data_IF_677318008067
#
_entry.id   IF_677318008067
#
_cell.length_a   1.000
_cell.length_b   1.000
_cell.length_c   1.000
_cell.angle_alpha   90.00
_cell.angle_beta   90.00
_cell.angle_gamma   90.00
#
_symmetry.space_group_name_H-M   'P 1'
#
loop_
_entity.id
_entity.type
_entity.pdbx_description
1 polymer ?
#
# COMPACT_ATOMS: atom_id res chain seq x y z
N UNK A 1 -3.58 17.83 -58.01
CA UNK A 1 -2.07 17.27 -56.95
C UNK A 1 -1.95 17.63 -55.63
N UNK A 2 -2.08 18.95 -55.00
CA UNK A 2 -1.30 19.66 -54.23
C UNK A 2 -2.29 19.04 -52.64
N UNK A 3 -3.56 19.11 -52.80
CA UNK A 3 -4.37 18.18 -51.91
C UNK A 3 -4.31 16.98 -51.22
N UNK A 4 -3.57 16.00 -52.39
CA UNK A 4 -3.10 14.55 -52.26
C UNK A 4 -2.18 14.18 -51.14
N UNK A 5 -1.27 15.15 -51.20
CA UNK A 5 0.39 15.32 -50.26
C UNK A 5 -0.40 15.57 -48.45
N UNK A 6 -1.27 16.46 -48.80
CA UNK A 6 -1.65 16.83 -47.26
C UNK A 6 -2.89 15.74 -46.62
N UNK A 7 -3.48 15.28 -47.44
CA UNK A 7 -4.29 14.23 -47.03
C UNK A 7 -3.64 12.89 -46.78
N UNK A 8 -2.23 12.37 -47.47
CA UNK A 8 -1.35 11.66 -47.52
C UNK A 8 -0.30 11.73 -46.14
N UNK A 9 -0.16 12.79 -45.45
CA UNK A 9 0.38 13.16 -44.60
C UNK A 9 -0.38 12.92 -43.12
N UNK A 10 -1.57 13.89 -43.37
CA UNK A 10 -2.51 13.21 -41.86
C UNK A 10 -3.19 12.11 -41.72
N UNK A 11 -3.07 11.12 -42.65
CA UNK A 11 -3.38 9.82 -42.74
C UNK A 11 -2.06 9.20 -42.01
N UNK A 12 -0.92 9.31 -42.42
CA UNK A 12 -0.04 9.07 -41.72
C UNK A 12 0.86 9.33 -40.53
N UNK A 13 0.23 10.21 -40.09
CA UNK A 13 -0.08 11.03 -39.03
C UNK A 13 -0.65 10.65 -37.95
N UNK A 14 -2.29 10.01 -38.15
CA UNK A 14 -3.20 9.23 -37.41
C UNK A 14 -3.19 7.71 -37.35
N UNK A 15 -2.50 7.18 -38.16
CA UNK A 15 -2.08 5.49 -37.98
C UNK A 15 -0.90 5.61 -36.67
N UNK A 16 -0.19 6.90 -36.29
CA UNK A 16 1.22 6.63 -35.43
C UNK A 16 0.53 6.93 -33.78
N UNK A 17 -0.68 7.45 -34.25
CA UNK A 17 -1.52 8.05 -32.58
C UNK A 17 -1.91 6.73 -32.18
N UNK A 18 -2.49 5.63 -32.97
CA UNK A 18 -2.95 4.07 -32.91
C UNK A 18 -1.93 3.28 -32.14
N UNK A 19 -0.57 3.62 -32.34
CA UNK A 19 0.69 2.73 -31.68
C UNK A 19 1.18 3.31 -30.83
N UNK A 20 0.76 4.53 -30.45
CA UNK A 20 0.63 5.38 -28.91
C UNK A 20 -0.30 4.92 -28.33
N UNK A 21 -1.23 4.44 -28.13
CA UNK A 21 -2.58 3.87 -27.24
C UNK A 21 -1.57 2.58 -26.89
N UNK A 22 -0.41 2.67 -26.18
CA UNK A 22 0.20 1.54 -26.12
C UNK A 22 -0.64 0.96 -24.74
N UNK A 23 -0.74 -0.20 -25.81
CA UNK A 23 -1.23 -1.56 -25.11
C UNK A 23 -1.43 -1.54 -23.64
N UNK A 24 -1.83 -1.32 -22.69
CA UNK A 24 -1.95 -1.09 -21.11
C UNK A 24 -2.37 -2.46 -20.79
N UNK A 25 -1.92 -3.40 -20.32
CA UNK A 25 -2.35 -4.63 -19.66
C UNK A 25 -1.82 -4.93 -18.31
N UNK A 26 -2.52 -5.38 -17.36
CA UNK A 26 -2.52 -5.47 -15.88
C UNK A 26 -3.22 -6.23 -15.51
N UNK A 27 -2.91 -6.82 -14.38
CA UNK A 27 -3.29 -8.11 -13.77
C UNK A 27 -3.13 -7.74 -12.14
N UNK A 28 -3.62 -7.32 -11.29
CA UNK A 28 -3.71 -7.19 -10.41
C UNK A 28 -4.33 -8.31 -9.33
N UNK A 29 -3.78 -9.07 -8.54
CA UNK A 29 -4.16 -10.60 -8.14
C UNK A 29 -4.49 -10.07 -6.62
N UNK A 30 -5.49 -10.32 -5.34
CA UNK A 30 -5.69 -10.07 -4.07
C UNK A 30 -5.98 -11.51 -3.49
N UNK A 31 -5.44 -11.14 -2.44
CA UNK A 31 -5.37 -12.94 -1.57
C UNK A 31 -5.43 -12.39 -0.36
N UNK A 32 -6.75 -13.15 0.36
CA UNK A 32 -7.27 -13.15 1.15
C UNK A 32 -6.33 -14.20 2.44
N UNK A 33 -5.76 -13.60 3.29
CA UNK A 33 -4.43 -14.25 4.16
C UNK A 33 -4.73 -14.42 5.82
N UNK A 34 -5.75 -13.69 5.75
CA UNK A 34 -6.31 -14.43 7.40
C UNK A 34 -8.00 -13.89 7.18
N UNK A 35 -8.76 -14.14 8.32
CA UNK A 35 -10.24 -14.36 8.39
C UNK A 35 -10.52 -13.91 9.63
N UNK A 36 -11.92 -12.98 9.82
CA UNK A 36 -12.56 -12.81 10.72
C UNK A 36 -13.58 -13.95 11.12
N UNK A 37 -13.63 -14.52 12.34
CA UNK A 37 -14.38 -15.62 13.18
C UNK A 37 -16.06 -15.40 12.27
N UNK A 38 -16.30 -14.14 11.55
CA UNK A 38 -17.39 -13.99 11.48
C UNK A 38 -17.52 -13.66 9.86
N UNK A 39 -16.48 -13.28 9.12
CA UNK A 39 -15.67 -12.73 8.17
C UNK A 39 -16.68 -12.55 6.52
N UNK A 40 -16.78 -12.07 5.84
CA UNK A 40 -17.57 -11.96 4.77
C UNK A 40 -16.67 -13.03 4.10
N UNK A 41 -18.22 -13.88 3.09
CA UNK A 41 -17.46 -14.75 1.56
C UNK A 41 -16.82 -14.51 0.82
N UNK A 42 -16.16 -13.20 0.80
CA UNK A 42 -15.39 -12.83 -0.61
C UNK A 42 -14.21 -11.72 0.19
N UNK A 43 -13.25 -12.12 -0.89
CA UNK A 43 -12.04 -11.00 -0.59
C UNK A 43 -12.22 -9.78 -1.09
N UNK A 44 -13.49 -9.69 -2.13
CA UNK A 44 -14.05 -8.60 -2.27
C UNK A 44 -14.72 -7.65 -1.62
N UNK A 45 -15.45 -8.46 -0.15
CA UNK A 45 -16.21 -7.88 0.60
C UNK A 45 -14.91 -7.19 1.63
N UNK A 46 -13.82 -8.16 1.82
CA UNK A 46 -12.86 -7.60 2.19
C UNK A 46 -11.98 -6.38 2.20
N UNK A 47 -11.85 -6.31 0.80
CA UNK A 47 -11.41 -5.56 0.45
C UNK A 47 -11.84 -3.79 0.57
N UNK A 48 -13.28 -3.96 0.58
CA UNK A 48 -14.08 -2.61 0.85
C UNK A 48 -14.51 -2.63 2.31
N UNK A 49 -14.28 -3.22 3.00
CA UNK A 49 -13.62 -3.06 4.41
C UNK A 49 -12.76 -2.58 4.72
N UNK A 50 -11.58 -3.03 4.31
CA UNK A 50 -10.16 -2.90 5.19
C UNK A 50 -9.36 -1.75 4.19
N UNK A 51 -10.13 -1.22 2.47
CA UNK A 51 -9.68 -0.42 2.14
C UNK A 51 -8.16 -0.29 1.44
N UNK A 52 -7.13 -1.25 2.53
CA UNK A 52 -5.95 -1.30 2.58
C UNK A 52 -5.11 -3.13 2.37
N UNK A 53 -4.05 -2.86 1.42
CA UNK A 53 -3.22 -3.89 2.05
C UNK A 53 -3.13 -4.44 3.78
N UNK A 54 -2.38 -5.35 3.82
CA UNK A 54 -2.31 -5.34 5.14
C UNK A 54 -2.35 -7.48 5.63
N UNK A 55 -2.54 -7.41 7.00
CA UNK A 55 -2.79 -8.36 7.63
C UNK A 55 -3.73 -9.77 7.00
N UNK A 56 -4.85 -9.15 6.28
CA UNK A 56 -5.81 -9.31 6.11
C UNK A 56 -5.96 -9.96 4.22
N UNK A 57 -5.53 -8.77 3.10
CA UNK A 57 -5.15 -8.96 2.40
C UNK A 57 -4.12 -8.24 1.62
N UNK A 58 -3.04 -9.31 0.68
CA UNK A 58 -2.25 -8.94 0.09
C UNK A 58 -2.80 -8.72 -0.99
N UNK A 59 -1.84 -7.65 -2.14
CA UNK A 59 -2.14 -7.96 -3.54
C UNK A 59 -0.67 -7.94 -4.24
N UNK A 60 -0.73 -8.55 -5.24
CA UNK A 60 0.41 -8.51 -6.59
C UNK A 60 0.08 -7.94 -7.92
N UNK A 61 0.69 -6.82 -8.50
CA UNK A 61 0.43 -6.92 -9.75
C UNK A 61 1.71 -7.36 -10.82
N UNK A 62 0.49 -7.72 -12.00
CA UNK A 62 1.59 -8.22 -13.31
C UNK A 62 1.11 -7.34 -14.39
N UNK A 63 1.68 -7.31 -15.23
CA UNK A 63 2.11 -6.68 -16.74
C UNK A 63 2.22 -7.97 -18.07
N UNK A 64 1.91 -9.02 -17.55
CA UNK A 64 1.89 -9.97 -18.60
C UNK A 64 0.59 -10.28 -19.16
N UNK A 65 0.56 -9.84 -20.69
CA UNK A 65 -0.07 -9.73 -21.44
C UNK A 65 -0.96 -11.46 -21.54
N UNK A 66 -0.10 -12.57 -21.84
CA UNK A 66 -0.44 -13.90 -21.94
C UNK A 66 -0.86 -14.45 -20.41
N UNK A 67 -0.70 -14.09 -19.13
CA UNK A 67 -1.50 -13.71 -17.98
C UNK A 67 -2.94 -13.66 -18.00
N UNK A 68 -2.87 -12.15 -18.19
CA UNK A 68 -4.05 -12.04 -18.87
C UNK A 68 -5.06 -12.04 -19.61
N UNK A 69 -4.73 -12.29 -20.61
CA UNK A 69 -5.50 -13.39 -21.71
C UNK A 69 -6.02 -14.58 -21.78
N UNK A 70 -5.48 -15.17 -20.76
CA UNK A 70 -5.50 -16.71 -20.39
C UNK A 70 -6.57 -16.30 -19.33
N UNK A 71 -6.64 -16.04 -18.40
CA UNK A 71 -7.63 -15.50 -16.98
C UNK A 71 -8.64 -15.11 -17.71
N UNK A 72 -8.85 -14.08 -18.51
CA UNK A 72 -10.50 -13.91 -19.42
C UNK A 72 -10.85 -15.38 -20.21
N UNK A 73 -9.76 -15.96 -21.12
CA UNK A 73 -10.46 -17.62 -21.68
C UNK A 73 -10.77 -18.51 -20.81
N UNK A 74 -10.25 -18.59 -19.99
CA UNK A 74 -10.54 -19.72 -18.53
C UNK A 74 -11.68 -19.16 -17.87
N UNK A 75 -12.25 -17.93 -17.72
CA UNK A 75 -13.66 -17.16 -17.21
C UNK A 75 -14.47 -17.67 -18.25
N UNK A 76 -14.31 -17.90 -19.64
CA UNK A 76 -15.34 -18.21 -20.48
C UNK A 76 -15.44 -19.10 -20.45
N UNK A 77 -14.30 -20.21 -20.57
CA UNK A 77 -14.46 -21.92 -21.06
C UNK A 77 -15.34 -22.38 -19.53
N UNK A 78 -14.40 -22.01 -18.45
CA UNK A 78 -15.11 -22.80 -17.36
C UNK A 78 -16.68 -22.72 -17.53
N UNK A 79 -17.85 -21.45 -17.83
CA UNK A 79 -19.50 -21.45 -17.99
C UNK A 79 -19.45 -22.83 -18.80
N UNK A 80 -18.65 -22.82 -19.71
CA UNK A 80 -19.30 -23.79 -20.64
C UNK A 80 -18.79 -25.38 -21.16
N UNK A 81 -17.38 -25.41 -20.16
CA UNK A 81 -16.98 -26.68 -19.99
C UNK A 81 -16.27 -27.31 -19.13
N UNK A 82 -16.20 -26.79 -17.82
CA UNK A 82 -15.55 -26.95 -16.55
C UNK A 82 -16.84 -28.02 -16.09
N UNK A 83 -16.27 -29.23 -15.09
CA UNK A 83 -17.18 -29.32 -14.13
C UNK A 83 -17.36 -28.34 -13.05
N UNK A 84 -18.98 -28.44 -13.18
CA UNK A 84 -19.94 -27.22 -12.18
C UNK A 84 -20.07 -27.89 -10.72
N UNK A 85 -19.32 -27.61 -9.97
CA UNK A 85 -19.77 -27.27 -8.79
C UNK A 85 -20.53 -26.82 -7.80
N UNK A 86 -21.36 -27.24 -6.74
CA UNK A 86 -22.01 -26.08 -6.14
C UNK A 86 -21.48 -25.85 -5.01
N UNK A 87 -21.09 -23.96 -4.80
CA UNK A 87 -20.01 -23.09 -3.48
C UNK A 87 -20.74 -22.33 -3.08
N UNK A 88 -21.48 -22.58 -2.07
CA UNK A 88 -22.03 -22.02 -0.61
C UNK A 88 -21.50 -21.04 -0.05
N UNK A 89 -21.30 -19.99 0.04
CA UNK A 89 -21.04 -18.72 0.78
C UNK A 89 -21.43 -19.31 2.17
N UNK A 90 -22.48 -19.45 2.86
CA UNK A 90 -23.00 -20.14 4.01
C UNK A 90 -22.13 -20.82 4.98
N UNK A 91 -21.40 -22.18 4.03
CA UNK A 91 -20.65 -22.81 5.03
C UNK A 91 -19.12 -22.55 5.52
N UNK A 92 -18.78 -21.35 5.66
CA UNK A 92 -17.67 -20.81 6.00
C UNK A 92 -16.38 -21.12 4.94
N UNK A 93 -16.70 -21.18 3.99
CA UNK A 93 -16.02 -21.06 2.83
C UNK A 93 -15.94 -20.00 1.99
N UNK A 94 -15.07 -19.01 2.05
CA UNK A 94 -14.51 -17.72 1.59
C UNK A 94 -13.68 -18.05 0.32
N UNK A 95 -14.07 -17.21 -0.53
CA UNK A 95 -13.55 -17.17 -1.95
C UNK A 95 -12.17 -16.16 -1.45
N UNK A 96 -10.76 -16.90 -1.41
CA UNK A 96 -10.15 -15.96 -0.80
C UNK A 96 -8.93 -15.15 -1.95
N UNK A 97 -9.66 -15.58 -3.28
CA UNK A 97 -8.60 -14.90 -4.19
C UNK A 97 -9.26 -14.36 -5.48
N UNK A 98 -9.04 -13.42 -5.92
CA UNK A 98 -9.42 -12.21 -6.75
C UNK A 98 -8.57 -12.05 -7.92
N UNK A 99 -8.30 -11.94 -9.26
CA UNK A 99 -7.65 -10.95 -10.09
C UNK A 99 -9.00 -9.73 -10.88
N UNK A 100 -8.03 -8.84 -10.85
CA UNK A 100 -8.39 -7.96 -11.52
C UNK A 100 -7.60 -7.51 -13.07
N UNK A 101 -8.38 -8.11 -14.30
CA UNK A 101 -7.86 -7.78 -15.61
C UNK A 101 -8.07 -7.19 -15.82
N UNK A 102 -7.29 -5.92 -16.77
CA UNK A 102 -7.36 -4.68 -16.99
C UNK A 102 -6.79 -4.68 -17.90
N UNK A 103 -7.05 -4.78 -19.28
CA UNK A 103 -6.23 -4.12 -21.01
C UNK A 103 -7.39 -3.41 -21.63
N UNK A 104 -6.28 -2.32 -22.01
CA UNK A 104 -6.74 -0.71 -22.41
C UNK A 104 -7.62 -0.33 -21.52
N UNK A 105 -9.20 -0.36 -21.74
CA UNK A 105 -10.54 0.32 -21.20
C UNK A 105 -11.46 -1.13 -20.56
N UNK A 106 -11.00 -1.92 -21.01
CA UNK A 106 -11.47 -3.47 -20.59
C UNK A 106 -11.01 -3.55 -19.35
N UNK A 107 -11.95 -3.59 -18.36
CA UNK A 107 -11.76 -4.28 -16.95
C UNK A 107 -12.78 -5.55 -16.43
N UNK A 108 -12.45 -6.74 -16.01
CA UNK A 108 -13.18 -8.03 -15.54
C UNK A 108 -12.12 -8.43 -14.51
N UNK A 109 -13.19 -9.49 -13.68
CA UNK A 109 -13.00 -9.85 -12.27
C UNK A 109 -13.18 -11.53 -12.73
N UNK A 110 -12.06 -11.89 -12.17
CA UNK A 110 -12.04 -13.04 -11.84
C UNK A 110 -11.47 -14.56 -10.64
N UNK A 111 -12.66 -14.94 -9.57
CA UNK A 111 -12.32 -15.49 -8.70
C UNK A 111 -12.12 -16.84 -8.50
N UNK A 112 -11.02 -17.09 -7.87
CA UNK A 112 -10.67 -18.23 -7.29
C UNK A 112 -10.63 -18.82 -5.57
N UNK A 113 -10.88 -20.02 -5.85
CA UNK A 113 -10.45 -20.90 -4.85
C UNK A 113 -9.07 -20.76 -4.15
N UNK A 114 -8.71 -20.97 -3.06
CA UNK A 114 -7.46 -20.91 -2.08
C UNK A 114 -6.25 -21.05 -3.13
N UNK A 115 -6.58 -22.51 -3.60
CA UNK A 115 -5.41 -22.92 -4.43
C UNK A 115 -5.45 -22.92 -5.89
N UNK A 116 -6.23 -22.05 -6.34
CA UNK A 116 -6.64 -21.50 -7.81
C UNK A 116 -6.75 -22.89 -8.58
N UNK A 117 -7.67 -23.87 -8.55
CA UNK A 117 -7.98 -25.13 -8.68
C UNK A 117 -9.39 -25.25 -8.95
N UNK A 118 -9.89 -23.83 -9.35
CA UNK A 118 -11.13 -23.48 -9.51
C UNK A 118 -11.83 -22.19 -9.84
N UNK A 119 -12.45 -21.96 -10.75
CA UNK A 119 -12.65 -20.50 -11.17
C UNK A 119 -14.71 -20.26 -10.12
N UNK A 120 -14.51 -19.44 -9.53
CA UNK A 120 -15.83 -18.91 -8.75
C UNK A 120 -16.58 -18.14 -9.82
N UNK A 121 -17.69 -18.33 -9.94
CA UNK A 121 -18.53 -17.15 -10.62
C UNK A 121 -19.48 -16.68 -9.77
N UNK A 122 -19.43 -15.73 -8.93
CA UNK A 122 -20.34 -15.12 -7.68
C UNK A 122 -21.89 -14.91 -8.82
N UNK A 123 -22.24 -14.45 -9.62
CA UNK A 123 -23.23 -14.28 -10.09
C UNK A 123 -24.30 -15.73 -10.28
N UNK A 124 -23.76 -17.23 -10.12
CA UNK A 124 -24.13 -18.19 -10.06
C UNK A 124 -23.74 -18.79 -9.09
N UNK A 125 -23.12 -18.39 -7.91
CA UNK A 125 -22.76 -19.01 -6.94
C UNK A 125 -22.19 -20.34 -6.61
N UNK A 126 -21.53 -20.28 -8.08
CA UNK A 126 -20.62 -21.55 -8.11
C UNK A 126 -19.69 -22.00 -8.48
N UNK A 127 -18.62 -22.98 -8.08
CA UNK A 127 -17.42 -23.12 -8.63
C UNK A 127 -17.13 -23.99 -9.49
N UNK A 128 -16.15 -23.69 -11.14
CA UNK A 128 -15.81 -24.45 -11.92
C UNK A 128 -14.57 -25.78 -11.74
N UNK A 129 -14.41 -26.45 -11.56
CA UNK A 129 -12.97 -27.49 -11.50
C UNK A 129 -12.15 -27.03 -12.84
N UNK A 130 -10.83 -26.74 -12.70
CA UNK A 130 -9.91 -27.05 -13.66
C UNK A 130 -9.37 -28.35 -13.03
N UNK A 131 -9.69 -29.25 -13.81
CA UNK A 131 -9.08 -30.67 -13.88
C UNK A 131 -7.96 -30.53 -14.38
N UNK A 132 -6.91 -29.39 -15.58
CA UNK A 132 -5.86 -29.43 -16.21
C UNK A 132 -4.67 -28.51 -15.80
N UNK A 133 -4.99 -28.10 -14.51
CA UNK A 133 -4.59 -26.91 -13.53
C UNK A 133 -4.00 -26.01 -14.33
N UNK A 134 -4.85 -25.61 -15.68
CA UNK A 134 -4.46 -24.64 -16.53
C UNK A 134 -4.64 -22.80 -16.02
N UNK A 135 -4.76 -22.36 -14.51
CA UNK A 135 -4.99 -21.57 -14.26
C UNK A 135 -3.31 -20.64 -13.59
N UNK A 136 -3.09 -22.17 -12.33
CA UNK A 136 -1.74 -22.32 -12.40
C UNK A 136 -0.76 -21.93 -13.43
N UNK A 137 -0.80 -22.92 -14.17
CA UNK A 137 0.36 -23.33 -15.52
C UNK A 137 0.48 -21.90 -16.18
N UNK A 138 -0.50 -20.74 -16.31
CA UNK A 138 -0.75 -19.50 -16.41
C UNK A 138 0.07 -18.23 -15.86
N UNK A 139 0.75 -18.97 -14.52
CA UNK A 139 0.88 -17.52 -13.68
C UNK A 139 2.47 -17.63 -13.77
N UNK A 140 3.14 -16.08 -13.94
CA UNK A 140 4.42 -16.25 -14.07
C UNK A 140 5.10 -16.23 -13.29
N UNK A 141 6.27 -16.69 -12.82
CA UNK A 141 7.13 -16.95 -11.50
C UNK A 141 6.96 -15.85 -10.18
N UNK A 142 6.85 -14.79 -10.80
CA UNK A 142 6.54 -14.05 -9.58
C UNK A 142 4.93 -13.94 -9.12
N UNK A 143 4.22 -14.32 -9.76
CA UNK A 143 2.67 -14.78 -9.63
C UNK A 143 2.88 -16.13 -8.78
N UNK A 144 2.73 -16.86 -9.06
CA UNK A 144 3.14 -18.43 -8.79
C UNK A 144 4.14 -18.38 -6.94
N UNK A 145 4.76 -17.66 -7.48
CA UNK A 145 5.78 -17.05 -5.68
C UNK A 145 4.50 -16.45 -4.69
N UNK A 146 4.16 -15.22 -4.82
CA UNK A 146 2.99 -15.03 -4.22
C UNK A 146 1.47 -15.75 -3.82
N UNK A 147 1.33 -16.45 -4.39
CA UNK A 147 0.24 -17.63 -4.44
C UNK A 147 0.88 -19.22 -3.51
N UNK A 148 2.08 -19.20 -3.35
CA UNK A 148 3.16 -20.08 -2.76
C UNK A 148 3.13 -19.41 -1.49
N UNK A 149 2.98 -18.60 -1.34
CA UNK A 149 3.50 -18.19 0.10
C UNK A 149 2.96 -18.13 1.38
N UNK A 150 3.51 -18.37 2.38
CA UNK A 150 2.35 -18.56 4.06
C UNK A 150 2.69 -17.24 4.27
N UNK A 151 1.75 -16.44 3.69
CA UNK A 151 1.53 -15.21 4.35
C UNK A 151 0.98 -15.30 6.27
N UNK A 152 0.31 -16.32 6.68
CA UNK A 152 -0.48 -16.17 7.92
C UNK A 152 0.59 -16.39 8.70
N UNK A 153 2.17 -17.66 8.67
CA UNK A 153 2.73 -18.29 9.19
C UNK A 153 4.26 -16.58 9.06
N UNK A 154 3.98 -15.77 8.07
CA UNK A 154 5.24 -14.53 7.89
C UNK A 154 4.44 -13.63 8.73
N UNK A 155 3.22 -13.52 9.01
CA UNK A 155 2.51 -12.54 10.19
C UNK A 155 2.51 -12.60 10.72
N UNK A 156 2.77 -13.94 11.51
CA UNK A 156 2.58 -14.39 12.89
C UNK A 156 3.97 -14.14 13.24
N UNK A 157 4.88 -14.60 12.57
CA UNK A 157 6.18 -14.71 13.31
C UNK A 157 7.05 -13.23 12.64
N UNK A 158 6.37 -12.27 12.36
CA UNK A 158 7.34 -11.18 11.85
C UNK A 158 7.26 -10.31 12.95
N UNK A 159 8.77 -10.31 12.44
CA UNK A 159 9.92 -9.08 13.67
C UNK A 159 10.00 -7.49 13.01
N UNK A 160 9.77 -6.74 13.79
CA UNK A 160 10.00 -5.02 13.57
C UNK A 160 11.43 -4.67 13.98
N UNK A 161 12.16 -3.61 13.24
CA UNK A 161 12.98 -3.49 13.80
C UNK A 161 12.76 -2.29 14.93
N UNK A 162 13.40 -1.89 15.67
CA UNK A 162 13.63 -1.57 16.82
C UNK A 162 14.62 -0.34 16.80
N UNK A 163 14.91 1.22 17.22
CA UNK A 163 15.83 2.17 17.23
C UNK A 163 15.11 2.82 18.68
N UNK A 164 16.59 3.15 19.37
CA UNK A 164 16.36 4.05 20.52
C UNK A 164 15.85 5.30 20.23
N UNK A 165 14.90 5.82 21.13
CA UNK A 165 14.65 7.27 20.79
C UNK A 165 15.69 8.49 20.86
N UNK A 166 16.85 7.97 21.15
CA UNK A 166 17.98 9.05 20.93
C UNK A 166 17.99 9.25 19.60
N UNK A 167 17.99 8.10 18.51
CA UNK A 167 18.27 8.52 17.23
C UNK A 167 17.10 9.47 16.20
N UNK A 168 15.93 10.04 17.24
CA UNK A 168 14.57 10.60 16.55
C UNK A 168 15.26 12.10 17.00
N UNK A 169 16.38 12.58 15.71
CA UNK A 169 16.60 13.65 15.94
C UNK A 169 16.53 15.25 14.81
N UNK A 170 15.99 16.41 15.54
CA UNK A 170 16.31 17.48 14.97
C UNK A 170 17.64 18.34 14.98
N UNK A 171 17.98 18.47 13.74
CA UNK A 171 19.12 19.14 13.91
C UNK A 171 20.27 18.75 14.56
N UNK A 172 20.33 17.16 14.44
CA UNK A 172 21.42 16.65 15.30
C UNK A 172 20.96 17.27 17.11
N UNK A 173 19.68 16.81 17.17
CA UNK A 173 19.17 16.83 18.70
C UNK A 173 17.98 16.32 19.09
N UNK A 174 18.40 15.42 20.28
CA UNK A 174 17.17 14.31 20.29
C UNK A 174 16.14 15.37 20.52
N UNK A 175 15.03 14.37 20.45
CA UNK A 175 13.48 15.27 20.90
C UNK A 175 13.13 14.49 22.03
N UNK A 176 13.49 13.33 22.38
CA UNK A 176 12.74 12.26 23.43
C UNK A 176 12.41 13.04 24.63
N UNK A 177 11.20 13.45 25.71
CA UNK A 177 10.69 14.19 26.46
C UNK A 177 10.76 15.58 26.39
N UNK A 178 11.45 16.26 25.43
CA UNK A 178 11.50 17.47 25.38
C UNK A 178 10.29 18.15 25.70
N UNK A 179 10.13 18.82 25.98
CA UNK A 179 9.16 19.80 27.07
C UNK A 179 8.77 20.93 26.19
N UNK A 180 7.71 21.45 25.92
CA UNK A 180 7.62 22.63 25.06
C UNK A 180 8.66 23.76 25.34
N UNK A 181 8.74 24.03 26.71
CA UNK A 181 9.26 25.24 26.87
C UNK A 181 11.08 25.21 26.60
N UNK A 182 11.22 23.94 26.67
CA UNK A 182 12.47 23.52 26.41
C UNK A 182 13.44 23.29 24.40
N UNK A 183 12.05 22.99 23.93
CA UNK A 183 11.98 23.28 22.64
C UNK A 183 12.09 24.61 21.82
N UNK A 184 10.84 25.24 22.48
CA UNK A 184 11.05 27.10 21.76
C UNK A 184 12.31 27.61 22.12
N UNK A 185 13.18 26.98 23.33
CA UNK A 185 14.42 27.95 23.38
C UNK A 185 15.53 27.04 22.02
N UNK A 186 15.31 26.11 21.69
CA UNK A 186 15.86 25.56 20.52
C UNK A 186 16.05 25.78 18.94
N UNK A 187 14.84 26.79 19.41
CA UNK A 187 14.35 26.79 17.56
C UNK A 187 13.98 28.01 17.65
N UNK A 188 14.60 28.59 16.48
CA UNK A 188 14.18 30.22 16.56
C UNK A 188 12.72 30.20 15.26
N UNK A 189 11.91 30.91 15.50
CA UNK A 189 10.52 31.21 14.73
C UNK A 189 9.31 30.23 14.84
N UNK A 190 8.39 29.56 15.44
CA UNK A 190 7.28 28.81 15.22
C UNK A 190 6.07 29.53 15.39
N UNK A 191 5.19 28.77 14.18
CA UNK A 191 3.72 29.25 14.67
C UNK A 191 3.17 28.40 15.01
N UNK A 192 2.56 28.59 16.32
CA UNK A 192 1.27 27.86 17.77
C UNK A 192 0.00 27.92 16.61
N UNK A 193 -0.42 26.84 16.47
CA UNK A 193 -1.77 26.64 16.26
C UNK A 193 -2.75 26.36 17.78
N UNK A 194 -3.31 26.90 18.02
CA UNK A 194 -3.99 26.46 19.02
C UNK A 194 -5.60 25.79 18.44
N UNK A 195 -5.71 24.38 18.51
CA UNK A 195 -6.51 23.61 18.14
C UNK A 195 -7.28 23.50 19.29
N UNK A 196 -8.41 25.12 19.81
CA UNK A 196 -9.87 24.72 20.40
C UNK A 196 -10.55 23.96 20.47
N UNK A 197 -10.85 22.78 20.92
CA UNK A 197 -11.96 21.74 20.29
C UNK A 197 -13.13 22.75 21.33
N UNK A 198 -13.77 23.52 20.60
CA UNK A 198 -15.09 24.34 21.24
C UNK A 198 -16.27 22.99 21.68
N UNK A 199 -16.00 21.72 21.03
CA UNK A 199 -17.21 20.65 21.32
C UNK A 199 -16.60 19.28 22.21
N UNK A 200 -15.31 19.69 22.99
CA UNK A 200 -14.52 18.88 23.70
C UNK A 200 -13.27 19.23 24.52
N UNK A 201 -13.43 19.64 25.62
CA UNK A 201 -12.17 20.26 26.11
C UNK A 201 -11.14 19.41 26.65
N UNK A 202 -11.49 18.41 26.42
CA UNK A 202 -10.36 17.46 27.29
C UNK A 202 -9.45 16.83 26.09
N UNK A 203 -9.80 17.48 24.86
CA UNK A 203 -8.91 17.10 23.69
C UNK A 203 -8.24 18.08 23.42
N UNK A 204 -7.98 19.26 24.27
CA UNK A 204 -7.36 20.59 23.51
C UNK A 204 -5.63 20.12 23.16
N UNK A 205 -4.99 19.76 21.93
CA UNK A 205 -3.57 19.67 22.02
C UNK A 205 -3.04 20.76 21.31
N UNK A 206 -1.50 21.33 21.67
CA UNK A 206 -1.36 22.34 20.98
C UNK A 206 -0.21 21.74 19.56
N UNK A 207 -0.54 22.45 18.61
CA UNK A 207 -0.11 21.60 17.40
C UNK A 207 1.26 23.27 17.34
N UNK A 208 2.32 22.48 17.16
CA UNK A 208 3.55 23.83 16.29
C UNK A 208 4.03 22.89 15.03
N UNK A 209 4.25 24.71 14.21
CA UNK A 209 4.85 24.33 13.07
C UNK A 209 6.12 24.49 12.66
N UNK A 210 7.03 23.77 12.50
CA UNK A 210 8.60 24.04 12.35
C UNK A 210 8.91 23.85 10.89
N UNK A 211 8.42 24.41 9.51
CA UNK A 211 8.53 24.54 8.44
C UNK A 211 7.49 23.29 7.92
N UNK A 212 8.11 22.15 7.45
CA UNK A 212 7.02 20.81 6.98
C UNK A 212 6.92 19.81 8.01
N UNK A 213 7.42 20.10 9.10
CA UNK A 213 7.23 19.71 10.65
C UNK A 213 5.91 19.75 11.46
N UNK A 214 4.88 18.95 11.84
CA UNK A 214 4.27 19.45 12.56
C UNK A 214 4.21 18.86 13.87
N UNK A 215 4.23 19.17 14.59
CA UNK A 215 4.81 18.55 16.35
C UNK A 215 3.64 19.08 17.22
N UNK A 216 3.24 17.73 17.86
CA UNK A 216 2.52 17.68 19.01
C UNK A 216 3.10 17.46 20.38
N UNK A 217 2.03 18.09 21.42
CA UNK A 217 2.58 18.49 22.32
C UNK A 217 1.37 17.27 23.18
N UNK A 218 2.01 16.32 24.40
CA UNK A 218 0.87 15.63 25.11
C UNK A 218 0.11 16.83 26.20
N UNK A 219 -1.22 16.53 26.53
CA UNK A 219 -2.10 18.02 27.23
C UNK A 219 -1.70 17.74 29.07
N UNK A 220 -1.14 16.69 29.14
CA UNK A 220 -1.36 16.11 30.27
C UNK A 220 0.83 17.06 31.05
N UNK A 221 1.63 15.79 30.38
CA UNK A 221 2.90 16.48 30.53
C UNK A 221 3.67 17.17 29.83
N UNK A 222 2.89 17.88 28.40
CA UNK A 222 3.58 18.98 28.34
C UNK A 222 4.88 18.77 27.26
N UNK A 223 5.17 17.28 26.77
CA UNK A 223 6.22 16.53 26.27
C UNK A 223 5.98 16.11 25.07
N UNK A 224 6.51 16.29 23.92
CA UNK A 224 6.61 16.06 22.43
C UNK A 224 5.70 14.35 22.67
N UNK A 225 4.94 14.24 21.73
CA UNK A 225 4.53 13.38 21.54
C UNK A 225 4.30 12.37 20.44
N UNK A 226 3.90 13.35 19.21
CA UNK A 226 3.83 13.30 17.56
C UNK A 226 4.65 14.30 17.18
N UNK A 227 5.54 13.55 16.28
CA UNK A 227 5.90 14.59 14.70
C UNK A 227 5.66 14.22 13.63
N UNK A 228 5.19 15.06 12.44
CA UNK A 228 5.00 14.26 11.92
C UNK A 228 5.86 15.35 10.27
N UNK A 229 6.82 14.95 9.71
CA UNK A 229 7.18 15.84 8.57
C UNK A 229 6.72 15.41 7.27
N UNK A 230 6.67 16.18 6.25
CA UNK A 230 6.12 15.89 5.05
C UNK A 230 6.67 17.14 3.85
N UNK A 231 7.24 16.32 2.70
CA UNK A 231 8.16 16.75 1.80
C UNK A 231 6.95 17.83 0.78
N UNK A 232 7.44 19.41 1.18
CA UNK A 232 6.04 20.49 0.67
C UNK A 232 7.13 21.22 -0.70
N UNK A 233 6.33 21.92 -1.33
CA UNK A 233 7.15 22.05 -2.69
C UNK A 233 7.78 23.87 -2.12
N UNK A 234 7.64 24.10 -1.15
CA UNK A 234 8.00 25.51 -0.70
C UNK A 234 9.13 25.27 0.11
N UNK A 235 10.47 26.31 -0.61
CA UNK A 235 11.68 26.34 0.11
C UNK A 235 11.94 27.36 1.10
N UNK A 236 11.90 26.78 2.58
CA UNK A 236 12.24 27.58 3.57
C UNK A 236 13.36 28.36 3.50
N UNK A 237 13.29 29.50 4.49
CA UNK A 237 14.62 30.21 4.41
C UNK A 237 15.53 29.77 5.18
N UNK A 238 14.96 29.22 6.49
CA UNK A 238 15.87 27.92 7.73
C UNK A 238 15.14 26.57 7.24
N UNK A 239 16.61 26.19 7.35
CA UNK A 239 16.25 24.42 7.19
C UNK A 239 15.96 23.64 8.89
N UNK A 240 15.21 22.81 8.60
CA UNK A 240 15.25 21.71 9.92
C UNK A 240 15.49 20.86 9.44
N UNK A 241 15.71 19.96 9.51
CA UNK A 241 16.01 18.17 9.17
C UNK A 241 15.97 17.06 10.43
N UNK A 242 14.70 16.39 10.16
CA UNK A 242 14.87 15.54 11.21
C UNK A 242 15.09 14.77 10.15
N UNK A 243 16.34 13.44 11.01
CA UNK A 243 16.59 12.22 10.81
C UNK A 243 16.16 11.08 12.22
N UNK A 244 15.91 10.43 11.37
CA UNK A 244 15.43 9.04 12.08
C UNK A 244 16.98 8.21 12.18
N UNK A 245 17.74 7.94 12.38
CA UNK A 245 18.75 6.81 12.45
C UNK A 245 19.25 7.76 11.56
N UNK A 246 19.82 8.58 11.11
CA UNK A 246 20.57 9.20 9.73
C UNK A 246 19.48 8.65 8.54
N UNK A 247 18.06 8.22 8.19
CA UNK A 247 17.54 8.63 7.36
C UNK A 247 16.60 9.68 7.48
N UNK A 248 16.64 10.54 5.89
CA UNK A 248 15.96 11.67 6.18
C UNK A 248 14.54 11.73 4.96
N UNK A 249 13.91 12.79 5.51
CA UNK A 249 13.11 13.27 4.34
C UNK A 249 13.62 13.37 2.59
N UNK A 250 12.80 12.46 2.06
CA UNK A 250 13.26 12.61 0.74
C UNK A 250 14.70 11.82 -0.48
N UNK A 251 15.15 10.96 0.66
CA UNK A 251 15.77 9.12 1.05
C UNK A 251 15.00 8.52 -0.22
N UNK A 252 15.95 8.12 -0.99
CA UNK A 252 15.07 7.29 -1.45
C UNK A 252 15.20 5.42 -0.40
N UNK A 253 14.03 4.96 -0.77
CA UNK A 253 13.04 3.92 -0.23
C UNK A 253 14.41 3.04 0.20
N UNK A 254 15.71 2.62 -0.74
CA UNK A 254 16.40 1.10 -0.62
C UNK A 254 17.77 2.15 0.92
N UNK A 255 17.14 3.00 1.29
CA UNK A 255 18.18 3.14 2.45
C UNK A 255 17.41 2.65 3.50
N UNK A 256 15.97 2.49 3.57
CA UNK A 256 15.13 1.39 4.59
C UNK A 256 15.57 0.41 4.85
N UNK A 257 15.91 -0.35 3.38
CA UNK A 257 16.06 -1.99 3.21
C UNK A 257 17.52 -2.40 4.21
N UNK A 258 18.53 -1.10 3.70
CA UNK A 258 20.04 -1.38 4.59
C UNK A 258 19.65 -1.18 6.13
N UNK A 259 18.70 -0.12 6.54
CA UNK A 259 19.13 0.55 7.69
C UNK A 259 17.58 -0.64 8.80
N UNK A 260 16.45 -0.93 8.39
CA UNK A 260 15.62 -1.88 8.72
C UNK A 260 15.10 -2.97 7.67
N UNK A 261 15.92 -3.70 7.39
CA UNK A 261 15.91 -4.99 6.50
C UNK A 261 14.37 -5.61 6.92
N UNK A 262 13.75 -5.73 8.75
CA UNK A 262 13.20 -6.73 9.18
C UNK A 262 11.45 -6.34 8.94
N UNK A 263 11.78 -4.35 9.02
CA UNK A 263 10.67 -3.42 8.81
C UNK A 263 10.12 -3.59 7.27
N UNK A 264 11.33 -3.92 6.38
CA UNK A 264 10.98 -3.78 4.74
C UNK A 264 10.67 -4.89 3.99
N UNK A 265 10.34 -5.74 4.83
CA UNK A 265 10.35 -7.50 4.32
C UNK A 265 9.07 -7.45 3.31
N UNK A 266 7.98 -7.04 3.99
CA UNK A 266 6.85 -6.73 3.24
C UNK A 266 6.52 -5.79 2.51
N UNK A 267 6.77 -5.25 1.17
CA UNK A 267 6.53 -4.35 0.31
C UNK A 267 5.28 -4.47 0.57
N UNK A 268 4.63 -2.98 0.48
CA UNK A 268 3.16 -2.34 0.05
C UNK A 268 2.25 -2.35 1.13
N UNK A 269 2.94 -3.02 2.28
CA UNK A 269 1.51 -2.91 3.95
C UNK A 269 1.53 -1.82 4.17
N UNK A 270 0.15 -1.46 3.74
CA UNK A 270 -0.51 -0.30 4.29
C UNK A 270 -1.13 0.20 2.53
N UNK A 271 -0.74 -0.05 1.80
CA UNK A 271 -0.71 0.31 0.50
C UNK A 271 -2.27 0.69 0.13
N UNK A 272 -2.94 1.33 -0.31
CA UNK A 272 -4.05 1.27 -1.08
C UNK A 272 -4.26 0.19 -2.38
N UNK A 273 -5.40 -0.30 -2.24
CA UNK A 273 -5.68 -1.19 -3.22
C UNK A 273 -5.51 -0.42 -4.90
N UNK A 274 -5.84 0.86 -5.30
CA UNK A 274 -5.65 0.96 -6.49
C UNK A 274 -4.40 1.79 -6.73
N UNK A 275 -3.37 1.47 -5.41
CA UNK A 275 -2.16 2.36 -5.74
C UNK A 275 -0.88 1.09 -4.95
N UNK A 276 -1.10 0.44 -5.67
CA UNK A 276 0.34 -0.71 -4.47
C UNK A 276 1.48 -0.36 -4.72
N UNK A 277 2.00 0.40 -5.65
CA UNK A 277 3.70 0.47 -5.64
C UNK A 277 3.93 1.73 -6.00
N UNK A 278 3.30 3.01 -5.45
CA UNK A 278 3.76 3.99 -5.41
C UNK A 278 3.00 4.92 -4.02
N UNK A 279 2.58 3.94 -3.39
CA UNK A 279 2.12 4.41 -1.66
C UNK A 279 2.09 3.76 -0.93
N UNK A 280 3.33 3.27 -0.05
CA UNK A 280 2.87 2.49 1.10
C UNK A 280 3.72 2.85 2.49
N UNK A 281 3.50 2.27 3.38
CA UNK A 281 4.42 2.86 4.41
C UNK A 281 5.40 1.64 5.23
N UNK A 282 6.29 1.70 5.97
CA UNK A 282 7.44 0.92 6.85
C UNK A 282 7.21 1.36 7.80
N UNK A 283 6.99 0.69 9.26
CA UNK A 283 6.82 0.94 10.60
C UNK A 283 8.24 0.13 10.99
N UNK A 284 8.97 1.34 11.70
CA UNK A 284 9.89 1.11 13.07
C UNK A 284 9.14 1.46 14.30
N UNK A 285 9.89 0.52 15.37
CA UNK A 285 9.29 0.50 17.11
C UNK A 285 10.25 1.33 17.49
N UNK A 286 10.36 2.16 18.07
CA UNK A 286 10.83 2.19 19.26
C UNK A 286 11.08 1.77 20.70
N UNK A 287 12.28 1.52 21.22
CA UNK A 287 13.04 0.76 21.56
C UNK A 287 12.19 1.15 23.05
N UNK A 288 12.23 -0.14 24.16
CA UNK A 288 11.20 0.45 25.52
C UNK A 288 10.16 0.98 25.65
N UNK A 289 9.23 1.55 24.52
CA UNK A 289 8.10 1.97 23.95
C UNK A 289 6.94 0.21 23.59
N UNK A 290 5.62 0.24 24.24
CA UNK A 290 4.77 -0.60 24.04
C UNK A 290 4.09 0.33 22.75
N UNK A 291 3.88 0.93 22.52
CA UNK A 291 3.09 1.76 21.73
C UNK A 291 3.95 3.06 20.51
N UNK A 292 5.37 3.15 20.85
CA UNK A 292 6.21 3.92 20.44
C UNK A 292 6.60 3.56 19.08
N UNK A 293 6.24 4.07 17.88
CA UNK A 293 6.88 3.68 16.81
C UNK A 293 7.24 5.42 15.78
N UNK A 294 7.87 4.85 14.21
CA UNK A 294 8.27 5.57 13.41
C UNK A 294 7.77 4.99 11.66
N UNK A 295 6.68 5.29 11.49
CA UNK A 295 6.02 4.78 10.49
C UNK A 295 6.99 6.06 9.07
N UNK A 296 7.63 5.53 7.87
CA UNK A 296 8.03 6.16 6.62
C UNK A 296 7.12 5.93 5.35
N UNK A 297 6.78 7.14 5.10
CA UNK A 297 5.32 6.52 4.05
C UNK A 297 6.02 6.87 2.61
N UNK A 298 6.00 6.43 1.82
CA UNK A 298 6.90 5.71 0.42
C UNK A 298 5.78 6.51 -0.44
N UNK A 299 6.64 7.80 -1.65
CA UNK A 299 6.17 7.71 -2.76
C UNK A 299 6.80 8.27 -3.76
N UNK A 300 6.36 7.12 -5.23
CA UNK A 300 7.06 6.69 -5.82
C UNK A 300 8.93 6.10 -5.83
N UNK A 301 9.03 5.35 -4.46
CA UNK A 301 10.05 4.81 -4.02
C UNK A 301 11.17 5.79 -3.41
N UNK A 302 10.59 6.94 -3.05
CA UNK A 302 11.22 8.38 -1.66
C UNK A 302 10.39 8.02 -0.46
N UNK A 303 10.93 8.79 0.32
CA UNK A 303 10.75 9.05 1.47
C UNK A 303 9.56 9.91 1.37
N UNK A 304 8.51 10.02 1.29
CA UNK A 304 7.60 11.27 1.17
C UNK A 304 7.07 11.76 2.46
N UNK A 305 6.83 11.15 3.56
CA UNK A 305 6.43 11.85 5.05
C UNK A 305 7.35 10.62 5.84
N UNK A 306 7.27 11.09 6.94
CA UNK A 306 8.06 10.74 8.18
C UNK A 306 6.86 11.08 9.65
N UNK A 307 6.43 9.96 10.35
CA UNK A 307 5.44 9.99 11.20
C UNK A 307 6.23 8.87 12.29
N UNK A 308 6.40 10.02 13.65
CA UNK A 308 7.22 9.54 14.69
C UNK A 308 5.77 9.48 15.70
N UNK A 309 5.50 8.22 16.41
CA UNK A 309 4.69 8.62 17.71
C UNK A 309 5.62 8.01 18.77
N UNK A 310 6.07 8.47 20.25
CA UNK A 310 6.89 8.45 20.95
C UNK A 310 6.12 7.26 22.36
#
# INVERSE_FOLDING_TARGET
MKHLLLILLLFCTLCRAQDTYGNYTKVTAYRLTDEYEDGPCSVLSYIQQERKTGKYIQAAESYDAKLAYSLLKYKKEAALQWTKNELKCSNKEAIPNMFVVEINKFKDTVFTTANNCSLFLPKEEAGYFDGHNSITASFTPEMAAFFDRDYKSEFANRRIDSIPYAQVLINNTPLYKKTRKSFEKAIHKFQLIKTDSVFNPDNSHKEYWLNDMQIQFDGNDGIISQLTATKVSYNFPEKYTLSINGVLLGDEEEKLYEKFPESTKYRNWGAAFNDLNDNYAYEVGLKNSFNGYVTFYIKKKRIAMIEVNF
#
